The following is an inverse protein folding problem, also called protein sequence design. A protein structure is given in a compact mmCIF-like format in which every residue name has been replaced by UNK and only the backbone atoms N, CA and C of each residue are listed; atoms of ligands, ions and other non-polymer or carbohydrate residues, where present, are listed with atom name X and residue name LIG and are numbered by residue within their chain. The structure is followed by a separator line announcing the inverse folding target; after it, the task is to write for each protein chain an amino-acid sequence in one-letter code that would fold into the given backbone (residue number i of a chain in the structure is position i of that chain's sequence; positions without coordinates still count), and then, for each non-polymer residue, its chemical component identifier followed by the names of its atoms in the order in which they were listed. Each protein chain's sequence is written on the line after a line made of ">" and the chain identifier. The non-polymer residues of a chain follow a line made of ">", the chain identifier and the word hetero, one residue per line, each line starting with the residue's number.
data_IF_377546495697
#
_entry.id   IF_377546495697
#
_cell.length_a   1.000
_cell.length_b   1.000
_cell.length_c   1.000
_cell.angle_alpha   90.00
_cell.angle_beta   90.00
_cell.angle_gamma   90.00
#
_symmetry.space_group_name_H-M   'P 1'
#
loop_
_entity.id
_entity.type
_entity.pdbx_description
1 polymer ?
#
# COMPACT_ATOMS: atom_id res chain seq x y z
N UNK A 1 13.54 -19.22 -13.81
CA UNK A 1 12.00 -18.84 -14.60
C UNK A 1 10.75 -18.25 -13.72
N UNK A 2 10.68 -18.28 -13.10
CA UNK A 2 9.57 -18.19 -12.12
C UNK A 2 9.53 -16.09 -11.74
N UNK A 3 10.72 -16.00 -11.58
CA UNK A 3 10.65 -14.55 -11.79
C UNK A 3 10.57 -13.82 -12.59
N UNK A 4 10.87 -14.40 -14.24
CA UNK A 4 10.41 -13.70 -15.44
C UNK A 4 8.96 -13.76 -15.41
N UNK A 5 8.29 -15.21 -15.02
CA UNK A 5 6.99 -15.33 -15.22
C UNK A 5 6.22 -14.12 -14.05
N UNK A 6 6.62 -13.99 -13.34
CA UNK A 6 6.00 -13.02 -12.16
C UNK A 6 5.87 -11.87 -12.95
N UNK A 7 6.70 -11.28 -13.71
CA UNK A 7 7.26 -9.36 -14.44
C UNK A 7 6.22 -9.48 -15.75
N UNK A 8 5.55 -10.98 -16.04
CA UNK A 8 4.89 -10.91 -17.52
C UNK A 8 3.44 -11.00 -16.62
N UNK A 9 2.89 -11.10 -15.96
CA UNK A 9 1.60 -10.85 -15.52
C UNK A 9 0.75 -9.48 -15.45
N UNK A 10 -0.08 -9.38 -16.13
CA UNK A 10 -0.94 -7.93 -16.53
C UNK A 10 -1.21 -7.41 -15.10
N UNK A 11 -1.50 -6.19 -14.99
CA UNK A 11 -1.97 -5.42 -14.10
C UNK A 11 -3.08 -4.69 -14.52
N UNK A 12 -4.39 -4.58 -14.32
CA UNK A 12 -5.39 -3.46 -14.70
C UNK A 12 -4.69 -2.11 -14.61
N UNK A 13 -4.88 -1.08 -15.23
CA UNK A 13 -4.84 0.21 -14.79
C UNK A 13 -5.43 0.92 -13.48
N UNK A 14 -6.30 0.67 -12.75
CA UNK A 14 -6.93 0.63 -11.59
C UNK A 14 -6.49 -0.09 -10.54
N UNK A 15 -5.86 -0.97 -11.12
CA UNK A 15 -5.13 -1.84 -9.51
C UNK A 15 -3.62 -0.72 -9.18
N UNK A 16 -3.24 -0.66 -10.39
CA UNK A 16 -1.42 0.20 -10.70
C UNK A 16 -2.03 1.63 -9.62
N UNK A 17 -3.05 1.92 -10.12
CA UNK A 17 -3.25 3.44 -9.61
C UNK A 17 -3.56 3.35 -7.76
N UNK A 18 -4.55 1.97 -7.41
CA UNK A 18 -4.57 1.58 -6.78
C UNK A 18 -3.24 1.26 -5.34
N UNK A 19 -2.72 1.03 -6.27
CA UNK A 19 -1.05 0.59 -5.33
C UNK A 19 -0.34 1.72 -5.24
N UNK A 20 -0.56 2.92 -6.17
CA UNK A 20 -0.05 4.19 -5.96
C UNK A 20 -0.49 5.02 -5.09
N UNK A 21 -1.62 4.97 -4.97
CA UNK A 21 -2.54 5.65 -3.99
C UNK A 21 -2.30 5.22 -2.54
N UNK A 22 -2.51 4.09 -2.30
CA UNK A 22 -1.93 3.87 -0.64
C UNK A 22 -0.43 3.75 -0.58
N UNK A 23 0.66 4.07 -1.30
CA UNK A 23 1.89 4.52 -1.56
C UNK A 23 1.73 5.96 -1.46
N UNK A 24 1.54 6.67 -2.21
CA UNK A 24 1.52 8.07 -1.67
C UNK A 24 0.56 8.67 -0.48
N UNK A 25 -0.54 8.25 0.15
CA UNK A 25 -1.24 8.46 1.40
C UNK A 25 -0.96 8.22 2.46
N UNK A 26 0.54 7.39 2.39
CA UNK A 26 1.84 7.57 3.38
C UNK A 26 2.32 8.51 4.39
N UNK A 27 2.07 9.23 3.03
CA UNK A 27 2.98 10.58 3.03
C UNK A 27 2.14 11.74 4.05
N UNK A 28 2.94 12.17 5.18
CA UNK A 28 2.51 13.74 5.51
C UNK A 28 2.23 14.81 4.28
N UNK A 29 0.91 14.99 4.14
CA UNK A 29 0.76 15.76 2.57
C UNK A 29 -0.55 17.03 3.13
N UNK A 30 0.05 18.17 4.01
CA UNK A 30 -1.13 19.20 4.34
C UNK A 30 -2.89 19.41 3.82
N UNK A 31 -2.75 19.11 2.66
CA UNK A 31 -3.85 18.94 1.53
C UNK A 31 -4.73 17.95 1.49
N UNK A 32 -4.17 16.93 2.45
CA UNK A 32 -4.54 15.53 2.05
C UNK A 32 -5.96 15.34 3.60
N UNK A 33 -7.34 14.95 2.76
CA UNK A 33 -8.28 14.42 3.52
C UNK A 33 -8.33 14.24 4.99
N UNK A 34 -9.19 14.90 5.60
CA UNK A 34 -9.27 14.48 7.18
C UNK A 34 -8.83 13.12 7.23
N UNK A 35 -9.19 11.82 6.47
CA UNK A 35 -9.35 10.36 6.31
C UNK A 35 -8.31 10.11 7.02
N UNK A 36 -6.70 10.97 6.34
CA UNK A 36 -5.51 10.72 6.28
C UNK A 36 -4.66 11.96 7.46
N UNK A 37 -5.76 12.56 8.10
CA UNK A 37 -4.66 13.02 9.40
C UNK A 37 -3.66 12.73 10.49
N UNK A 38 -4.39 10.99 10.64
CA UNK A 38 -3.84 10.40 11.39
C UNK A 38 -1.88 10.40 10.60
N UNK A 39 -1.94 10.13 9.41
CA UNK A 39 -0.53 10.35 8.46
C UNK A 39 0.37 11.39 8.90
N UNK A 40 -0.55 12.47 8.91
CA UNK A 40 0.31 13.96 9.31
C UNK A 40 0.60 13.57 10.82
N UNK A 41 -0.23 13.20 11.65
CA UNK A 41 0.07 13.59 13.05
C UNK A 41 1.16 12.43 13.36
N UNK A 42 1.26 11.49 12.72
CA UNK A 42 2.11 10.66 13.59
C UNK A 42 3.64 9.87 12.36
N UNK A 43 3.20 10.19 11.19
CA UNK A 43 4.26 10.04 10.36
C UNK A 43 5.49 11.30 9.76
N UNK A 44 6.83 10.85 10.36
CA UNK A 44 7.55 11.45 9.45
C UNK A 44 7.73 11.31 8.12
N UNK A 45 7.86 10.22 8.07
CA UNK A 45 8.41 9.97 6.51
C UNK A 45 7.76 8.84 5.81
N UNK A 46 6.84 9.06 4.54
CA UNK A 46 6.15 8.12 4.08
C UNK A 46 6.97 7.48 3.06
N UNK A 47 5.84 6.40 2.19
CA UNK A 47 7.00 5.24 1.72
C UNK A 47 7.23 6.46 0.23
N UNK A 48 8.43 5.71 -0.47
CA UNK A 48 8.87 5.98 -1.70
C UNK A 48 7.68 5.59 -3.07
N UNK A 49 8.06 6.09 -3.95
CA UNK A 49 7.92 5.32 -5.09
C UNK A 49 8.29 3.32 -5.65
N UNK A 50 9.21 3.33 -4.83
CA UNK A 50 9.37 2.13 -4.54
C UNK A 50 8.13 1.01 -3.65
N UNK A 51 7.79 1.64 -2.86
CA UNK A 51 6.59 0.63 -2.29
C UNK A 51 5.56 0.45 -3.51
N UNK A 52 4.79 1.26 -4.30
CA UNK A 52 3.92 0.64 -5.48
C UNK A 52 4.17 0.07 -5.95
N UNK A 53 5.88 -0.15 -6.74
CA UNK A 53 6.47 -1.12 -7.39
C UNK A 53 6.12 -2.68 -6.94
N UNK A 54 6.93 -2.36 -5.31
CA UNK A 54 6.80 -3.57 -4.62
C UNK A 54 5.59 -4.47 -4.01
N UNK A 55 4.86 -3.18 -4.15
CA UNK A 55 2.65 -3.63 -3.66
C UNK A 55 2.66 -4.31 -4.88
N UNK A 56 2.73 -3.96 -6.33
CA UNK A 56 2.65 -4.43 -7.91
C UNK A 56 3.55 -5.68 -7.94
N UNK A 57 4.67 -5.90 -7.96
CA UNK A 57 5.57 -7.29 -7.89
C UNK A 57 5.19 -8.03 -7.68
N UNK A 58 4.81 -8.16 -5.91
CA UNK A 58 4.46 -9.13 -5.14
C UNK A 58 3.23 -9.37 -5.32
N UNK A 59 2.00 -8.22 -5.63
CA UNK A 59 0.89 -8.92 -6.14
C UNK A 59 0.73 -9.24 -7.76
N UNK A 60 1.94 -9.60 -8.13
CA UNK A 60 1.64 -10.64 -9.30
C UNK A 60 2.09 -12.07 -8.52
N UNK A 61 3.30 -11.84 -7.98
CA UNK A 61 3.62 -13.03 -7.57
C UNK A 61 2.32 -13.93 -6.86
N UNK A 62 2.08 -13.06 -5.73
CA UNK A 62 0.53 -13.17 -5.16
C UNK A 62 -0.71 -14.11 -5.86
N UNK A 63 -0.96 -13.50 -6.86
CA UNK A 63 -1.89 -13.74 -8.07
C UNK A 63 -1.43 -15.43 -8.24
N UNK A 64 -0.28 -15.54 -9.01
CA UNK A 64 0.47 -16.62 -9.32
C UNK A 64 0.15 -17.66 -8.65
N UNK A 65 0.71 -17.98 -7.49
CA UNK A 65 1.11 -18.53 -6.43
C UNK A 65 -0.48 -19.17 -5.95
N UNK A 66 -1.73 -18.16 -6.02
CA UNK A 66 -3.24 -18.50 -6.09
C UNK A 66 -3.60 -18.77 -7.57
N UNK A 67 -3.23 -19.46 -8.34
CA UNK A 67 -3.91 -19.94 -9.43
C UNK A 67 -4.31 -18.91 -10.52
N UNK A 68 -4.14 -17.79 -10.23
CA UNK A 68 -4.70 -16.30 -10.95
C UNK A 68 -3.42 -15.84 -12.08
N UNK A 69 -4.38 -15.40 -13.12
CA UNK A 69 -3.10 -15.19 -14.46
C UNK A 69 -3.44 -13.49 -14.21
N UNK A 70 -4.10 -12.98 -13.43
CA UNK A 70 -4.56 -11.54 -13.18
C UNK A 70 -4.29 -10.91 -11.80
N UNK A 71 -3.43 -9.94 -11.37
CA UNK A 71 -3.56 -9.11 -9.99
C UNK A 71 -4.75 -8.49 -9.75
N UNK A 72 -5.43 -8.23 -8.84
CA UNK A 72 -6.56 -8.05 -8.03
C UNK A 72 -6.07 -7.36 -7.02
N UNK A 73 -7.67 -5.99 -6.74
CA UNK A 73 -7.12 -5.60 -5.29
C UNK A 73 -6.40 -6.06 -4.09
N UNK A 74 -7.38 -7.00 -3.85
CA UNK A 74 -7.33 -7.53 -2.64
C UNK A 74 -5.19 -8.50 -2.85
N UNK A 75 -5.09 -8.66 -3.80
CA UNK A 75 -3.35 -8.89 -4.11
C UNK A 75 -2.61 -7.66 -3.52
N UNK A 76 -3.28 -6.43 -3.89
CA UNK A 76 -2.56 -5.01 -3.13
C UNK A 76 -2.49 -4.86 -2.00
N UNK A 77 -3.57 -5.11 -1.63
CA UNK A 77 -3.89 -4.69 -0.16
C UNK A 77 -3.22 -6.26 0.77
N UNK A 78 -3.12 -6.91 0.54
CA UNK A 78 -2.77 -8.75 1.29
C UNK A 78 -1.55 -8.38 1.24
N UNK A 79 -0.71 -6.68 0.96
CA UNK A 79 1.25 -6.57 0.39
C UNK A 79 1.24 -5.00 1.46
N UNK A 80 0.04 -4.70 1.89
CA UNK A 80 0.02 -3.65 2.43
C UNK A 80 1.56 -3.25 3.54
N UNK A 81 1.09 -4.48 4.50
CA UNK A 81 2.28 -4.40 5.60
C UNK A 81 3.77 -5.21 5.39
N UNK A 82 3.73 -6.13 4.75
CA UNK A 82 4.93 -6.85 4.35
C UNK A 82 5.94 -5.69 3.46
N UNK A 83 5.31 -4.70 2.70
CA UNK A 83 5.62 -3.66 2.06
C UNK A 83 6.21 -2.59 2.67
N UNK A 84 5.11 -1.81 3.17
CA UNK A 84 4.70 -0.52 3.93
C UNK A 84 5.80 -0.80 5.29
N UNK A 85 5.90 -1.65 6.06
CA UNK A 85 6.21 -1.63 7.61
C UNK A 85 7.37 -1.05 7.73
N UNK A 86 8.52 -1.14 6.99
CA UNK A 86 10.25 -0.66 7.14
C UNK A 86 9.97 0.87 5.47
N UNK A 87 8.94 1.64 5.65
CA UNK A 87 8.96 2.30 4.55
C UNK A 87 8.54 3.52 5.17
N UNK A 88 7.35 3.40 6.16
CA UNK A 88 6.61 4.55 6.93
C UNK A 88 7.76 4.70 8.24
N UNK A 89 8.16 5.64 8.70
CA UNK A 89 8.88 6.53 9.48
C UNK A 89 8.30 7.32 10.48
N UNK A 90 7.56 6.42 12.09
CA UNK A 90 6.67 7.52 12.87
C UNK A 90 7.45 8.14 13.45
N UNK A 91 6.81 9.18 13.96
CA UNK A 91 7.62 10.42 14.51
C UNK A 91 7.14 10.14 15.74
N UNK A 92 7.73 10.82 16.72
CA UNK A 92 8.47 11.15 18.61
C UNK A 92 6.95 11.16 19.18
N UNK A 93 5.66 11.57 18.58
CA UNK A 93 4.67 11.80 19.12
C UNK A 93 4.14 10.31 18.97
N UNK A 94 3.80 9.82 18.14
CA UNK A 94 3.69 8.12 17.51
C UNK A 94 3.99 7.39 18.44
N UNK A 95 5.36 7.38 19.12
CA UNK A 95 5.85 6.52 19.66
C UNK A 95 5.08 6.65 21.27
N UNK A 96 4.82 8.48 21.54
CA UNK A 96 4.43 9.33 22.74
C UNK A 96 3.04 8.09 22.97
N UNK A 97 2.42 8.04 22.36
CA UNK A 97 1.17 7.24 22.19
C UNK A 97 0.81 5.89 22.03
N UNK A 98 1.97 5.12 21.46
CA UNK A 98 2.12 4.19 21.62
C UNK A 98 1.70 3.66 20.24
N UNK A 99 1.34 4.31 19.17
CA UNK A 99 1.31 3.51 17.65
C UNK A 99 2.60 2.76 17.16
N UNK A 100 1.68 1.85 16.23
CA UNK A 100 2.64 0.69 15.75
C UNK A 100 2.41 0.75 14.31
N UNK A 101 3.86 1.08 13.17
CA UNK A 101 3.66 1.46 11.58
C UNK A 101 2.50 -0.01 11.46
N UNK A 102 1.76 -0.85 11.94
CA UNK A 102 0.92 -2.00 11.63
C UNK A 102 -0.23 -1.29 11.74
N UNK A 103 -0.34 -0.58 12.64
CA UNK A 103 -1.81 0.15 13.13
C UNK A 103 -1.74 1.44 12.11
N UNK A 104 -1.02 2.45 11.82
CA UNK A 104 -0.87 2.78 10.69
C UNK A 104 -1.33 2.81 9.26
N UNK A 105 -1.20 1.08 9.19
CA UNK A 105 -0.90 0.74 7.72
C UNK A 105 -2.61 0.41 7.62
N UNK A 106 -3.06 -0.08 8.77
CA UNK A 106 -4.43 -0.87 8.90
C UNK A 106 -5.45 0.33 8.78
N UNK A 107 -5.20 1.88 9.29
CA UNK A 107 -5.74 2.89 9.30
C UNK A 107 -5.72 3.15 7.60
N UNK A 108 -4.63 3.23 7.24
CA UNK A 108 -4.23 3.42 5.82
C UNK A 108 -5.21 2.71 4.94
N UNK A 109 -4.92 1.30 5.13
CA UNK A 109 -5.93 0.71 4.42
C UNK A 109 -7.62 0.62 4.66
N UNK A 110 -8.21 1.23 5.67
CA UNK A 110 -9.65 1.63 5.62
C UNK A 110 -9.67 3.25 5.03
N UNK A 111 -8.79 3.97 5.16
CA UNK A 111 -8.68 5.32 4.28
C UNK A 111 -8.58 5.23 2.99
N UNK A 112 -8.00 4.55 2.19
CA UNK A 112 -7.67 4.26 0.81
C UNK A 112 -8.03 3.20 0.63
N UNK A 113 -10.45 2.76 0.45
CA UNK A 113 -10.54 1.38 0.18
C UNK A 113 -10.24 1.29 -1.30
N UNK A 114 -10.39 0.10 -1.80
CA UNK A 114 -10.69 -0.44 -2.74
C UNK A 114 -11.80 -0.63 -3.56
N UNK A 115 -11.69 0.27 -5.13
CA UNK A 115 -12.62 0.33 -5.81
C UNK A 115 -14.15 -0.76 -5.30
N UNK A 116 -15.23 0.12 -5.21
CA UNK A 116 -16.20 -1.29 -4.76
C UNK A 116 -17.48 -1.30 -6.03
N UNK A 117 -16.65 -1.18 -7.38
CA UNK A 117 -17.66 -1.67 -8.33
C UNK A 117 -16.32 -1.89 -9.44
N UNK A 118 -17.23 -2.53 -10.54
CA UNK A 118 -16.82 -3.06 -12.04
C UNK A 118 -16.71 -2.02 -12.92
N UNK A 119 -16.67 -1.02 -12.69
CA UNK A 119 -16.22 0.10 -13.62
C UNK A 119 -15.95 1.38 -12.95
#
# INVERSE_FOLDING_TARGET
>A
AFQRLVRKVPVSEPVLRHAVALARATRPDPEAGEELDFVRRWVSYGASVRAAQYLTLGGKARALTRGRTHVSFEDIRALAHPVLRHRVLLNFHAESERVTTDQVIDRLLEAVPAPSSGL
#
